data_IF_800960131801
#
_entry.id   IF_800960131801
#
_cell.length_a   1.000
_cell.length_b   1.000
_cell.length_c   1.000
_cell.angle_alpha   90.00
_cell.angle_beta   90.00
_cell.angle_gamma   90.00
#
_symmetry.space_group_name_H-M   'P 1'
#
loop_
_entity.id
_entity.type
_entity.pdbx_description
1 polymer ?
#
# COMPACT_ATOMS: atom_id res chain seq x y z
N UNK A 1 -40.61 73.39 -29.64
CA UNK A 1 -39.80 74.50 -30.66
C UNK A 1 -38.59 74.24 -31.41
N UNK A 2 -38.26 74.14 -32.90
CA UNK A 2 -37.49 74.38 -33.10
C UNK A 2 -37.29 75.36 -34.18
N UNK A 3 -36.51 76.24 -34.17
CA UNK A 3 -36.19 77.21 -35.15
C UNK A 3 -34.65 77.48 -35.44
N UNK A 4 -34.21 77.78 -37.02
CA UNK A 4 -33.59 78.05 -37.32
C UNK A 4 -32.79 78.76 -36.91
N UNK A 5 -31.36 78.91 -37.00
CA UNK A 5 -30.43 79.23 -36.23
C UNK A 5 -29.68 80.57 -36.74
N UNK A 6 -29.90 80.85 -37.95
CA UNK A 6 -29.35 82.29 -38.97
C UNK A 6 -30.38 83.39 -39.14
N UNK A 7 -32.15 82.84 -39.11
CA UNK A 7 -32.98 83.52 -39.10
C UNK A 7 -34.02 83.68 -37.98
N UNK A 8 -33.77 82.54 -36.80
CA UNK A 8 -34.43 82.55 -36.10
C UNK A 8 -36.14 82.43 -36.23
N UNK A 9 -36.55 81.89 -37.36
CA UNK A 9 -37.83 81.58 -38.39
C UNK A 9 -37.92 80.23 -37.30
N UNK A 10 -39.63 80.16 -36.79
CA UNK A 10 -39.77 78.76 -36.54
C UNK A 10 -40.09 77.82 -37.35
N UNK A 11 -38.74 76.82 -37.52
CA UNK A 11 -38.88 75.85 -38.50
C UNK A 11 -40.08 74.72 -38.07
N UNK A 12 -40.21 74.41 -37.12
CA UNK A 12 -41.06 73.28 -36.30
C UNK A 12 -41.58 73.51 -34.96
N UNK A 13 -43.02 73.05 -34.54
CA UNK A 13 -43.30 72.89 -33.40
C UNK A 13 -43.93 71.50 -33.05
N UNK A 14 -43.68 70.88 -32.09
CA UNK A 14 -44.04 69.50 -32.12
C UNK A 14 -44.76 69.78 -30.33
N UNK A 15 -45.67 69.30 -30.55
CA UNK A 15 -46.82 69.11 -29.29
C UNK A 15 -46.44 68.04 -28.31
N UNK A 16 -45.61 68.24 -27.40
CA UNK A 16 -45.33 66.94 -26.32
C UNK A 16 -45.61 67.80 -25.67
N UNK A 17 -46.75 67.11 -25.12
CA UNK A 17 -47.18 67.05 -23.43
C UNK A 17 -46.68 67.05 -22.63
N UNK A 18 -46.88 67.46 -21.51
CA UNK A 18 -46.36 66.44 -19.69
C UNK A 18 -45.52 67.17 -19.58
N UNK A 19 -44.41 68.13 -19.32
CA UNK A 19 -43.33 68.51 -18.75
C UNK A 19 -42.18 68.28 -19.17
N UNK A 20 -41.92 68.59 -20.55
CA UNK A 20 -40.79 68.00 -21.18
C UNK A 20 -39.58 68.19 -20.52
N UNK A 21 -38.28 67.67 -20.01
CA UNK A 21 -37.46 67.43 -19.22
C UNK A 21 -35.94 67.51 -20.32
N UNK A 22 -35.96 66.46 -21.22
CA UNK A 22 -35.18 66.97 -21.97
C UNK A 22 -35.32 66.17 -23.62
N UNK A 23 -34.48 66.37 -24.48
CA UNK A 23 -34.93 66.55 -25.93
C UNK A 23 -33.45 66.21 -26.75
N UNK A 24 -33.89 65.47 -27.55
CA UNK A 24 -32.21 64.81 -28.73
C UNK A 24 -32.67 64.36 -29.59
N UNK A 25 -31.78 65.07 -30.78
CA UNK A 25 -32.22 64.44 -31.87
C UNK A 25 -31.11 63.43 -32.30
N UNK A 26 -31.95 62.33 -32.89
CA UNK A 26 -31.47 60.91 -33.77
C UNK A 26 -31.17 61.53 -34.99
N UNK A 27 -29.55 60.41 -35.43
CA UNK A 27 -29.29 60.80 -36.48
C UNK A 27 -29.89 61.01 -38.06
N UNK A 28 -31.36 59.92 -37.64
CA UNK A 28 -32.18 60.03 -38.96
C UNK A 28 -33.16 60.89 -38.53
N UNK A 29 -33.09 62.08 -37.94
CA UNK A 29 -33.67 63.46 -38.21
C UNK A 29 -34.58 62.99 -37.17
N UNK A 30 -35.13 62.25 -36.78
CA UNK A 30 -36.19 61.35 -35.43
C UNK A 30 -35.50 62.69 -34.39
N UNK A 31 -36.80 62.84 -33.53
CA UNK A 31 -36.50 63.56 -32.07
C UNK A 31 -37.10 62.92 -31.01
N UNK A 32 -36.69 62.48 -30.07
CA UNK A 32 -36.51 61.81 -28.77
C UNK A 32 -37.13 62.73 -27.84
N UNK A 33 -37.79 62.75 -26.85
CA UNK A 33 -38.87 63.55 -25.93
C UNK A 33 -38.83 62.65 -24.62
N UNK A 34 -38.55 63.02 -23.65
CA UNK A 34 -38.58 62.18 -22.84
C UNK A 34 -38.65 63.55 -21.38
N UNK A 35 -39.84 63.17 -20.37
CA UNK A 35 -40.81 64.53 -19.55
C UNK A 35 -41.34 63.71 -18.51
N UNK A 36 -41.76 64.54 -17.42
CA UNK A 36 -42.47 64.47 -16.31
C UNK A 36 -43.50 63.42 -16.05
N UNK A 37 -44.29 62.92 -17.08
CA UNK A 37 -45.09 61.96 -17.54
C UNK A 37 -45.20 60.69 -17.40
N UNK A 38 -43.54 60.24 -17.55
CA UNK A 38 -42.74 59.01 -17.31
C UNK A 38 -42.94 58.08 -18.60
N UNK A 39 -43.18 59.41 -19.44
CA UNK A 39 -43.03 58.54 -20.97
C UNK A 39 -41.98 59.33 -21.63
N UNK A 40 -41.41 58.52 -23.05
CA UNK A 40 -40.22 59.01 -23.86
C UNK A 40 -41.38 58.70 -25.12
N UNK A 41 -41.03 60.01 -25.78
CA UNK A 41 -42.03 59.95 -26.66
C UNK A 41 -40.77 60.38 -28.26
N UNK A 42 -40.92 59.04 -29.25
CA UNK A 42 -40.23 60.03 -30.81
C UNK A 42 -41.14 60.46 -31.49
N UNK A 43 -40.98 61.59 -31.95
CA UNK A 43 -41.45 62.50 -33.36
C UNK A 43 -40.65 62.47 -34.84
N UNK A 44 -41.07 62.48 -35.62
CA UNK A 44 -40.66 62.56 -37.27
C UNK A 44 -40.76 64.29 -37.18
N UNK A 45 -39.82 63.91 -38.51
CA UNK A 45 -39.29 65.65 -39.15
C UNK A 45 -41.17 66.23 -39.51
N UNK A 46 -41.59 65.90 -39.79
CA UNK A 46 -43.13 66.22 -39.98
C UNK A 46 -43.96 66.67 -38.94
N UNK A 47 -43.33 66.25 -37.71
CA UNK A 47 -44.43 66.54 -36.57
C UNK A 47 -45.37 65.44 -36.19
N UNK A 48 -44.96 64.30 -36.50
CA UNK A 48 -45.79 63.44 -35.95
C UNK A 48 -45.40 62.07 -35.07
N UNK A 49 -46.25 61.92 -33.74
CA UNK A 49 -45.65 61.19 -32.92
C UNK A 49 -45.01 59.76 -33.47
N UNK A 50 -44.57 59.51 -33.57
CA UNK A 50 -44.03 57.44 -34.36
C UNK A 50 -43.73 56.85 -33.48
N UNK A 51 -43.54 57.33 -32.15
CA UNK A 51 -43.26 55.51 -30.94
C UNK A 51 -43.88 56.47 -29.45
N UNK A 52 -44.42 55.95 -29.07
CA UNK A 52 -44.38 56.03 -27.24
C UNK A 52 -43.52 55.02 -26.39
N UNK A 53 -43.01 55.30 -25.71
CA UNK A 53 -42.07 54.66 -24.73
C UNK A 53 -42.67 54.80 -23.05
N UNK A 54 -43.05 53.89 -22.62
CA UNK A 54 -43.40 53.77 -21.22
C UNK A 54 -43.00 53.32 -20.33
N UNK A 55 -42.32 54.61 -19.94
CA UNK A 55 -41.24 54.46 -18.66
C UNK A 55 -41.62 54.22 -16.96
N UNK A 56 -42.84 54.71 -17.31
CA UNK A 56 -43.44 54.57 -15.43
C UNK A 56 -42.75 55.28 -14.31
N UNK A 57 -41.79 55.70 -14.57
CA UNK A 57 -41.07 56.48 -13.52
C UNK A 57 -40.65 57.62 -13.89
N UNK A 58 -40.44 58.66 -13.71
CA UNK A 58 -39.75 60.61 -13.92
C UNK A 58 -38.64 60.14 -15.16
N UNK A 59 -38.88 60.31 -16.43
CA UNK A 59 -38.17 60.36 -17.23
C UNK A 59 -37.04 61.62 -17.42
N UNK A 60 -35.70 61.83 -16.54
CA UNK A 60 -34.89 62.99 -16.42
C UNK A 60 -33.72 63.01 -17.31
N UNK A 61 -33.48 62.41 -18.24
CA UNK A 61 -32.50 62.10 -19.50
C UNK A 61 -32.99 61.14 -20.43
N UNK A 62 -32.60 61.37 -21.76
CA UNK A 62 -32.66 60.55 -22.87
C UNK A 62 -31.37 61.38 -24.06
N UNK A 63 -31.07 59.55 -24.45
CA UNK A 63 -30.09 59.81 -25.12
C UNK A 63 -30.46 58.63 -26.29
N UNK A 64 -29.89 59.02 -27.78
CA UNK A 64 -30.20 58.38 -29.00
C UNK A 64 -28.88 57.71 -29.67
N UNK A 65 -28.59 56.34 -29.60
CA UNK A 65 -27.66 55.72 -30.15
C UNK A 65 -27.02 56.06 -31.74
N UNK A 66 -26.05 55.79 -32.09
CA UNK A 66 -25.59 56.46 -32.91
C UNK A 66 -26.18 55.31 -34.35
N UNK A 67 -26.40 53.87 -34.09
CA UNK A 67 -27.50 53.08 -34.92
C UNK A 67 -28.47 52.81 -34.34
N UNK A 68 -29.26 53.40 -35.81
CA UNK A 68 -30.27 54.01 -35.74
C UNK A 68 -31.38 52.91 -35.21
N UNK A 69 -31.52 52.74 -34.29
CA UNK A 69 -33.17 51.75 -33.54
C UNK A 69 -32.27 51.87 -31.79
N UNK A 70 -31.50 52.72 -31.31
CA UNK A 70 -31.41 52.38 -29.46
C UNK A 70 -31.70 53.84 -28.94
N UNK A 71 -32.85 53.82 -28.25
CA UNK A 71 -33.39 54.88 -27.65
C UNK A 71 -32.86 54.73 -25.98
N UNK A 72 -32.45 55.73 -24.82
CA UNK A 72 -31.49 55.63 -23.82
C UNK A 72 -32.81 56.60 -23.00
N UNK A 73 -33.31 56.13 -22.29
CA UNK A 73 -34.34 56.99 -21.36
C UNK A 73 -33.55 56.49 -19.94
N UNK A 74 -33.36 57.40 -19.02
CA UNK A 74 -32.74 57.54 -17.46
C UNK A 74 -33.80 58.34 -16.72
N UNK A 75 -34.27 57.38 -15.16
CA UNK A 75 -35.23 57.97 -14.38
C UNK A 75 -34.82 58.75 -13.58
N UNK A 76 -34.87 59.57 -12.46
CA UNK A 76 -34.83 59.78 -11.46
C UNK A 76 -34.28 58.96 -9.75
N UNK A 77 -34.99 57.15 -10.15
CA UNK A 77 -34.51 56.81 -9.89
C UNK A 77 -33.19 56.11 -9.43
N UNK A 78 -32.49 56.51 -11.12
CA UNK A 78 -31.49 55.72 -11.39
C UNK A 78 -31.34 54.75 -12.36
N UNK A 79 -32.49 54.65 -12.86
CA UNK A 79 -32.70 53.54 -13.62
C UNK A 79 -32.55 53.83 -15.00
N UNK A 80 -31.37 53.55 -15.98
CA UNK A 80 -31.41 53.36 -17.33
C UNK A 80 -32.11 52.67 -18.26
N UNK A 81 -32.93 52.20 -19.15
CA UNK A 81 -33.63 51.63 -19.96
C UNK A 81 -33.39 51.96 -21.08
N UNK A 82 -33.04 50.98 -21.97
CA UNK A 82 -32.31 51.47 -23.18
C UNK A 82 -33.83 50.46 -23.95
N UNK A 83 -34.18 51.24 -25.12
CA UNK A 83 -35.11 50.71 -26.15
C UNK A 83 -35.34 50.88 -27.59
N UNK A 84 -35.82 49.54 -28.20
CA UNK A 84 -35.70 49.61 -29.90
C UNK A 84 -36.42 50.47 -30.40
N UNK A 85 -35.97 50.54 -31.69
CA UNK A 85 -36.75 51.15 -32.66
C UNK A 85 -38.38 51.17 -32.46
N UNK A 86 -38.15 49.84 -32.37
CA UNK A 86 -40.14 49.93 -31.92
C UNK A 86 -40.70 49.94 -30.33
N UNK A 87 -39.43 50.73 -29.72
CA UNK A 87 -40.30 51.17 -28.48
C UNK A 87 -39.84 49.27 -27.33
N UNK A 88 -40.06 48.35 -28.11
CA UNK A 88 -39.57 46.83 -26.71
C UNK A 88 -38.44 47.43 -25.85
N UNK A 89 -38.52 47.20 -24.86
CA UNK A 89 -37.33 47.46 -23.50
C UNK A 89 -36.43 46.21 -24.14
N UNK A 90 -35.20 46.92 -24.44
CA UNK A 90 -33.73 45.62 -24.75
C UNK A 90 -32.82 45.61 -23.92
N UNK A 91 -32.57 46.86 -22.63
CA UNK A 91 -31.77 46.87 -22.22
C UNK A 91 -32.12 47.68 -20.44
N UNK A 92 -32.00 47.31 -19.73
CA UNK A 92 -32.19 47.36 -18.25
C UNK A 92 -30.74 48.17 -17.42
N UNK A 93 -30.01 49.15 -17.10
CA UNK A 93 -29.08 49.44 -16.64
C UNK A 93 -29.49 49.96 -14.70
N UNK A 94 -28.93 49.40 -13.91
CA UNK A 94 -29.19 49.74 -12.43
C UNK A 94 -27.95 51.10 -11.89
N UNK A 95 -28.35 52.34 -11.80
CA UNK A 95 -27.47 53.30 -11.29
C UNK A 95 -26.49 52.51 -10.06
N UNK A 96 -26.32 51.66 -9.15
CA UNK A 96 -25.93 51.21 -8.40
C UNK A 96 -25.61 49.86 -8.59
N UNK A 97 -24.43 49.21 -9.86
CA UNK A 97 -24.18 48.34 -9.75
C UNK A 97 -22.76 48.01 -8.70
N UNK A 98 -22.89 46.21 -8.79
CA UNK A 98 -22.24 45.84 -7.48
C UNK A 98 -20.82 46.59 -7.85
N UNK A 99 -19.87 46.98 -6.75
CA UNK A 99 -18.68 47.70 -6.93
C UNK A 99 -17.46 46.49 -7.44
N UNK A 100 -16.69 47.13 -7.34
CA UNK A 100 -15.37 45.91 -7.73
C UNK A 100 -14.88 45.48 -6.51
N UNK A 101 -14.90 46.31 -5.76
CA UNK A 101 -15.05 45.79 -4.25
C UNK A 101 -15.50 45.15 -3.67
N UNK A 102 -17.02 45.24 -3.74
CA UNK A 102 -18.09 44.42 -3.51
C UNK A 102 -18.05 42.93 -4.23
N UNK A 103 -17.64 42.72 -5.24
CA UNK A 103 -17.53 41.11 -5.80
C UNK A 103 -16.29 40.97 -5.76
N UNK A 104 -15.54 41.34 -5.29
CA UNK A 104 -14.01 40.45 -4.69
C UNK A 104 -14.48 40.24 -3.45
N UNK A 105 -15.19 40.84 -2.53
CA UNK A 105 -15.36 40.16 -1.10
C UNK A 105 -16.29 38.80 -1.75
N UNK A 106 -17.05 38.70 -2.22
CA UNK A 106 -17.98 37.64 -2.23
C UNK A 106 -17.31 36.70 -3.04
N UNK A 107 -16.56 36.90 -3.77
CA UNK A 107 -15.81 35.87 -4.25
C UNK A 107 -14.81 35.15 -2.87
N UNK A 108 -14.25 36.31 -2.80
CA UNK A 108 -13.00 35.88 -0.94
C UNK A 108 -13.71 34.79 -0.13
N UNK A 109 -14.99 35.30 -0.05
CA UNK A 109 -16.01 34.97 0.75
C UNK A 109 -16.35 33.53 0.33
N UNK A 110 -16.69 33.15 -0.50
CA UNK A 110 -16.77 31.61 -1.40
C UNK A 110 -15.96 31.25 -1.24
N UNK A 111 -14.55 31.70 -1.53
CA UNK A 111 -13.45 31.17 -1.49
C UNK A 111 -13.23 30.50 -0.01
N UNK A 112 -13.01 30.98 0.97
CA UNK A 112 -13.42 30.87 2.62
C UNK A 112 -14.03 29.69 2.52
N UNK A 113 -15.49 29.39 2.60
CA UNK A 113 -16.51 29.14 2.47
C UNK A 113 -16.10 27.53 2.15
N UNK A 114 -16.11 27.42 0.57
CA UNK A 114 -15.06 25.92 0.00
C UNK A 114 -13.97 25.11 0.75
N UNK A 115 -13.13 26.37 0.83
CA UNK A 115 -12.05 25.68 1.67
C UNK A 115 -11.91 25.28 3.06
N UNK A 116 -12.67 26.04 3.63
CA UNK A 116 -13.31 25.57 5.35
C UNK A 116 -14.49 24.14 4.56
N UNK A 117 -15.28 23.83 3.76
CA UNK A 117 -15.52 22.51 3.57
C UNK A 117 -14.85 21.34 2.79
N UNK A 118 -13.69 22.04 2.30
CA UNK A 118 -12.85 21.16 2.30
C UNK A 118 -12.31 20.80 3.19
N UNK A 119 -11.79 21.47 4.10
CA UNK A 119 -10.98 20.66 5.75
C UNK A 119 -11.90 19.89 6.20
N UNK A 120 -13.42 20.41 6.40
CA UNK A 120 -14.26 19.79 7.00
C UNK A 120 -14.76 18.40 6.48
N UNK A 121 -14.22 18.10 5.08
CA UNK A 121 -14.58 16.64 4.54
C UNK A 121 -12.71 16.05 4.41
N UNK A 122 -11.85 16.60 4.96
CA UNK A 122 -10.52 15.80 4.72
C UNK A 122 -9.91 15.35 6.66
N UNK A 123 -10.26 15.67 7.25
CA UNK A 123 -9.95 15.73 8.72
C UNK A 123 -10.65 14.24 8.75
N UNK A 124 -12.14 13.74 8.74
CA UNK A 124 -12.37 12.50 8.83
C UNK A 124 -12.19 11.36 7.74
N UNK A 125 -11.23 11.71 6.63
CA UNK A 125 -10.83 11.14 5.49
C UNK A 125 -9.15 10.69 6.63
N UNK A 126 -9.15 11.79 6.95
CA UNK A 126 -7.32 11.76 7.72
C UNK A 126 -7.55 10.71 8.72
N UNK A 127 -8.38 10.74 9.44
CA UNK A 127 -8.59 10.07 10.79
C UNK A 127 -9.00 8.94 10.13
N UNK A 128 -9.51 8.36 9.23
CA UNK A 128 -9.67 6.95 8.77
C UNK A 128 -7.99 6.45 8.43
N UNK A 129 -7.53 6.98 7.30
CA UNK A 129 -6.49 6.82 7.47
C UNK A 129 -5.23 6.56 8.60
N UNK A 130 -5.44 7.60 9.65
CA UNK A 130 -4.79 7.38 11.22
C UNK A 130 -5.33 5.78 11.23
N UNK A 131 -6.12 5.55 11.90
CA UNK A 131 -6.95 4.60 12.15
C UNK A 131 -6.53 2.74 11.34
N UNK A 132 -6.44 3.47 10.03
CA UNK A 132 -6.25 1.94 9.09
C UNK A 132 -4.18 2.14 9.65
N UNK A 133 -3.73 3.15 9.99
CA UNK A 133 -2.00 3.17 10.13
C UNK A 133 -1.81 2.62 11.57
N UNK A 134 -2.68 2.42 12.72
CA UNK A 134 -2.45 1.86 14.08
C UNK A 134 -3.19 0.55 13.51
N UNK A 135 -4.03 0.04 12.68
CA UNK A 135 -4.34 -1.27 12.70
C UNK A 135 -2.74 -1.99 11.68
N UNK A 136 -2.48 -1.58 10.49
CA UNK A 136 -1.19 -2.00 10.16
C UNK A 136 -0.11 -2.24 11.24
N UNK A 137 0.31 -0.84 12.47
CA UNK A 137 1.03 -1.25 13.33
C UNK A 137 1.12 -2.44 13.85
N UNK A 138 -0.39 -2.56 14.67
CA UNK A 138 -0.57 -3.94 15.57
C UNK A 138 -0.38 -5.21 14.68
N UNK A 139 -1.05 -5.14 13.38
CA UNK A 139 -0.26 -6.58 12.59
C UNK A 139 1.36 -6.70 12.22
N UNK A 140 1.92 -5.46 11.96
CA UNK A 140 3.28 -5.60 11.97
C UNK A 140 4.33 -6.16 12.99
N UNK A 141 3.56 -5.57 14.25
CA UNK A 141 4.30 -5.47 15.62
C UNK A 141 3.86 -6.96 15.67
N UNK A 142 2.55 -7.57 15.60
CA UNK A 142 2.21 -8.68 15.59
C UNK A 142 2.42 -10.03 15.08
N UNK A 143 3.24 -10.06 13.63
CA UNK A 143 3.60 -10.30 12.83
C UNK A 143 5.82 -10.43 13.16
N UNK A 144 5.58 -9.40 13.94
CA UNK A 144 7.27 -9.71 14.30
C UNK A 144 7.84 -10.12 15.70
N UNK A 145 6.50 -10.02 16.57
CA UNK A 145 6.56 -10.89 17.35
C UNK A 145 6.09 -12.92 17.42
N UNK A 146 5.58 -13.19 16.18
CA UNK A 146 5.48 -14.46 16.02
C UNK A 146 6.55 -14.89 15.38
N UNK A 147 7.52 -14.30 14.49
CA UNK A 147 8.72 -14.15 14.09
C UNK A 147 9.44 -14.92 15.06
N UNK A 148 9.71 -13.77 16.16
CA UNK A 148 10.62 -13.77 17.29
C UNK A 148 10.81 -15.43 18.10
N UNK A 149 9.42 -15.75 18.09
CA UNK A 149 9.12 -16.60 19.02
C UNK A 149 9.21 -18.08 18.05
N UNK A 150 8.80 -18.06 17.02
CA UNK A 150 8.74 -19.21 16.11
C UNK A 150 10.87 -19.23 15.77
N UNK A 151 11.61 -18.18 15.36
CA UNK A 151 12.99 -18.25 15.56
C UNK A 151 13.74 -18.79 16.83
N UNK A 152 13.09 -18.60 17.91
CA UNK A 152 13.35 -19.26 19.48
C UNK A 152 13.36 -20.70 19.05
N UNK A 153 11.93 -21.13 19.01
CA UNK A 153 11.81 -22.47 18.96
C UNK A 153 12.13 -23.18 17.97
N UNK A 154 12.70 -22.68 16.62
CA UNK A 154 13.71 -23.16 15.60
C UNK A 154 15.01 -23.31 16.02
N UNK A 155 15.53 -22.62 17.03
CA UNK A 155 16.75 -22.25 17.69
C UNK A 155 16.84 -23.83 18.72
N UNK A 156 15.91 -23.85 19.60
CA UNK A 156 15.37 -24.69 20.53
C UNK A 156 15.57 -26.43 19.81
N UNK A 157 14.90 -26.46 18.44
CA UNK A 157 14.85 -27.66 17.56
C UNK A 157 16.59 -27.78 17.05
N UNK A 158 17.06 -27.37 16.66
CA UNK A 158 18.72 -27.01 16.12
C UNK A 158 19.21 -27.59 17.30
N UNK A 159 19.62 -27.12 18.42
CA UNK A 159 19.66 -27.52 19.55
C UNK A 159 19.78 -29.26 20.12
N UNK A 160 18.21 -29.82 19.90
CA UNK A 160 17.71 -30.87 20.12
C UNK A 160 18.37 -31.95 19.10
N UNK A 161 18.35 -31.33 17.38
CA UNK A 161 19.11 -32.27 16.50
C UNK A 161 20.30 -32.57 17.11
N UNK A 162 21.30 -31.46 17.53
CA UNK A 162 22.55 -31.61 17.44
C UNK A 162 23.21 -33.24 18.48
N UNK A 163 22.18 -32.51 19.43
CA UNK A 163 22.04 -33.72 20.80
C UNK A 163 21.64 -35.39 20.02
N UNK A 164 20.90 -34.85 19.29
CA UNK A 164 20.38 -36.46 18.84
C UNK A 164 21.34 -36.93 17.84
N UNK A 165 21.91 -35.81 16.73
CA UNK A 165 23.12 -36.22 16.00
C UNK A 165 24.30 -36.86 17.17
N UNK A 166 25.09 -36.49 18.09
CA UNK A 166 25.80 -36.79 19.07
C UNK A 166 25.57 -38.38 19.98
N UNK A 167 24.46 -38.30 20.07
CA UNK A 167 23.78 -39.88 20.41
C UNK A 167 23.69 -40.86 19.60
N UNK A 168 23.20 -40.38 18.58
CA UNK A 168 23.22 -41.54 17.19
C UNK A 168 25.03 -41.63 16.81
N UNK A 169 25.31 -40.91 16.81
CA UNK A 169 27.02 -40.78 16.80
C UNK A 169 28.12 -41.84 17.45
N UNK A 170 27.60 -41.90 18.75
CA UNK A 170 28.39 -42.70 20.07
C UNK A 170 27.41 -43.99 19.94
N UNK A 171 25.86 -43.69 19.29
CA UNK A 171 25.34 -45.77 19.66
C UNK A 171 25.89 -46.21 17.85
N UNK A 172 26.35 -45.67 16.83
CA UNK A 172 27.07 -45.98 15.81
C UNK A 172 28.49 -46.57 15.97
N UNK A 173 29.24 -45.90 17.09
CA UNK A 173 30.61 -45.88 17.33
C UNK A 173 30.50 -47.53 18.39
N UNK A 174 29.24 -47.62 19.15
CA UNK A 174 29.23 -48.82 19.96
C UNK A 174 29.57 -49.93 18.78
N UNK A 175 28.40 -49.49 17.83
CA UNK A 175 27.68 -50.82 17.05
C UNK A 175 28.93 -51.37 15.78
N UNK A 176 30.20 -50.45 15.34
CA UNK A 176 30.44 -50.80 14.89
C UNK A 176 31.67 -51.50 15.49
N UNK A 177 32.36 -51.64 16.58
CA UNK A 177 33.36 -52.35 17.75
C UNK A 177 32.49 -53.52 18.00
N UNK A 178 31.45 -53.22 17.94
CA UNK A 178 30.44 -54.54 18.14
C UNK A 178 30.91 -55.58 16.80
N UNK A 179 30.37 -54.77 15.80
CA UNK A 179 30.83 -55.27 14.45
C UNK A 179 32.46 -56.12 14.23
N UNK A 180 33.04 -55.45 14.76
CA UNK A 180 34.63 -55.45 14.66
C UNK A 180 34.78 -56.58 15.34
N UNK A 181 34.41 -57.06 16.39
CA UNK A 181 34.31 -58.36 17.79
C UNK A 181 33.73 -59.44 17.13
N UNK A 182 32.75 -59.08 16.42
CA UNK A 182 31.74 -60.55 16.08
C UNK A 182 32.75 -60.95 14.69
N UNK A 183 33.18 -60.00 13.77
CA UNK A 183 34.25 -60.45 12.68
C UNK A 183 35.21 -61.31 13.03
N UNK A 184 36.02 -60.66 14.26
CA UNK A 184 37.29 -61.01 14.97
C UNK A 184 36.93 -62.58 15.46
N UNK A 185 36.15 -62.48 15.79
CA UNK A 185 35.14 -63.92 16.71
C UNK A 185 35.03 -65.20 15.45
N UNK A 186 34.67 -64.38 14.41
CA UNK A 186 34.28 -65.34 13.07
C UNK A 186 35.64 -65.97 12.51
N UNK A 187 36.57 -64.75 12.51
CA UNK A 187 37.79 -64.83 11.84
C UNK A 187 38.72 -66.47 12.51
N UNK A 188 39.13 -66.04 14.49
CA UNK A 188 39.64 -67.47 15.10
C UNK A 188 38.52 -68.74 14.77
N UNK A 189 36.95 -68.77 14.77
CA UNK A 189 36.51 -70.19 14.48
C UNK A 189 36.86 -70.22 12.72
N UNK A 190 36.95 -69.67 11.95
CA UNK A 190 37.78 -70.35 10.57
C UNK A 190 39.32 -70.78 10.89
N UNK A 191 39.82 -70.12 11.29
CA UNK A 191 41.26 -70.14 11.50
C UNK A 191 41.55 -71.23 12.58
N UNK A 192 40.70 -71.89 13.48
CA UNK A 192 40.70 -73.00 14.17
C UNK A 192 40.32 -74.35 13.47
N UNK A 193 38.95 -73.72 12.32
CA UNK A 193 38.63 -75.22 11.76
C UNK A 193 39.72 -75.27 11.06
N UNK A 194 40.22 -75.05 10.42
CA UNK A 194 41.70 -74.61 9.14
C UNK A 194 42.38 -75.54 9.50
N UNK A 195 42.54 -75.10 10.76
CA UNK A 195 43.81 -75.90 11.37
C UNK A 195 43.11 -77.41 12.39
N UNK A 196 42.25 -77.53 12.85
CA UNK A 196 41.44 -79.07 13.21
C UNK A 196 41.13 -79.56 12.02
N UNK A 197 40.94 -79.08 10.50
CA UNK A 197 40.95 -79.96 9.06
C UNK A 197 42.40 -80.38 8.98
N UNK A 198 43.42 -79.60 9.05
CA UNK A 198 44.71 -79.88 8.20
C UNK A 198 45.30 -81.25 9.45
N UNK A 199 44.68 -80.92 10.44
CA UNK A 199 45.76 -82.40 11.53
C UNK A 199 44.37 -83.59 11.46
N UNK A 200 43.68 -82.75 11.53
CA UNK A 200 42.85 -84.96 11.84
C UNK A 200 43.20 -84.93 10.58
N UNK A 201 43.73 -84.62 8.85
CA UNK A 201 44.02 -85.06 7.86
C UNK A 201 45.03 -85.80 7.89
N UNK A 202 46.38 -84.96 8.67
CA UNK A 202 47.16 -85.19 8.93
C UNK A 202 47.51 -86.97 10.02
N UNK A 203 46.57 -86.95 11.32
CA UNK A 203 46.23 -87.87 11.62
C UNK A 203 45.39 -89.28 11.18
N UNK A 204 44.76 -89.00 9.82
CA UNK A 204 44.15 -89.91 9.00
C UNK A 204 45.21 -90.42 8.54
N UNK A 205 46.03 -89.66 7.45
CA UNK A 205 47.16 -90.18 6.63
C UNK A 205 48.82 -90.58 7.86
N UNK A 206 49.03 -90.61 8.80
CA UNK A 206 49.75 -91.49 9.69
C UNK A 206 49.09 -92.24 9.79
N UNK A 207 47.86 -92.43 10.36
CA UNK A 207 46.97 -93.38 11.13
C UNK A 207 46.87 -94.81 9.89
N UNK A 208 46.50 -94.43 8.28
CA UNK A 208 46.58 -95.44 7.73
C UNK A 208 47.95 -95.54 6.62
N UNK A 209 49.27 -94.73 6.96
CA UNK A 209 50.46 -95.48 6.63
C UNK A 209 50.71 -96.38 7.99
N UNK A 210 50.21 -96.54 9.01
CA UNK A 210 50.75 -97.23 10.28
C UNK A 210 50.30 -98.80 10.30
N UNK A 211 48.59 -98.60 9.47
CA UNK A 211 47.96 -99.98 9.01
C UNK A 211 48.82 -100.60 7.98
N UNK A 212 49.40 -99.75 6.97
CA UNK A 212 50.04 -100.32 5.82
C UNK A 212 51.71 -100.90 6.10
N UNK A 213 52.36 -100.20 7.10
CA UNK A 213 53.38 -100.64 8.05
C UNK A 213 53.10 -102.16 8.52
N UNK A 214 51.91 -102.19 9.46
CA UNK A 214 51.64 -103.08 10.55
C UNK A 214 51.51 -104.20 9.12
N UNK A 215 50.71 -104.35 8.38
CA UNK A 215 50.68 -105.39 7.28
C UNK A 215 51.89 -105.88 6.24
N UNK A 216 52.93 -105.12 6.29
CA UNK A 216 54.17 -105.32 5.76
C UNK A 216 55.02 -105.82 6.79
N UNK A 217 54.73 -105.73 7.70
CA UNK A 217 56.30 -106.38 9.08
C UNK A 217 56.62 -105.53 8.91
N UNK A 218 56.64 -103.73 8.96
CA UNK A 218 58.17 -103.19 8.77
C UNK A 218 58.21 -102.40 10.48
N UNK A 219 59.83 -102.22 10.33
CA UNK A 219 60.17 -102.27 12.09
C UNK A 219 59.92 -100.46 12.05
N UNK A 220 59.49 -99.45 11.03
CA UNK A 220 58.89 -98.16 11.45
C UNK A 220 57.45 -98.09 11.84
N UNK A 221 56.75 -99.35 12.54
CA UNK A 221 55.47 -99.27 12.83
C UNK A 221 55.40 -98.51 14.17
N UNK A 222 56.52 -98.52 15.02
CA UNK A 222 56.44 -98.02 16.08
C UNK A 222 56.15 -96.41 16.23
N UNK A 223 57.34 -95.55 15.35
CA UNK A 223 57.50 -94.47 14.79
C UNK A 223 55.75 -93.84 14.47
N UNK A 224 55.59 -94.64 13.21
CA UNK A 224 54.30 -94.09 12.66
C UNK A 224 53.19 -94.32 13.79
N UNK A 225 53.16 -95.26 14.57
CA UNK A 225 51.78 -95.00 15.57
C UNK A 225 51.67 -94.09 16.26
N UNK A 226 53.35 -93.63 16.96
CA UNK A 226 53.76 -92.64 17.91
C UNK A 226 53.03 -91.46 17.41
N UNK A 227 53.03 -91.27 15.93
CA UNK A 227 52.87 -90.27 14.89
C UNK A 227 51.35 -89.57 14.57
N UNK A 228 50.37 -90.50 14.81
CA UNK A 228 49.69 -90.85 14.85
C UNK A 228 48.94 -90.78 15.91
N UNK A 229 49.34 -90.72 17.08
CA UNK A 229 48.54 -90.58 18.52
C UNK A 229 48.91 -89.31 18.57
N UNK A 230 49.92 -88.79 18.22
CA UNK A 230 50.30 -87.27 18.45
C UNK A 230 49.36 -86.56 17.84
N UNK A 231 49.29 -86.46 16.36
CA UNK A 231 48.24 -86.45 15.72
C UNK A 231 46.88 -86.13 15.88
N UNK A 232 46.18 -86.89 16.74
CA UNK A 232 45.26 -87.35 17.06
C UNK A 232 45.09 -86.76 18.58
N UNK A 233 46.16 -86.44 19.32
CA UNK A 233 45.42 -85.69 20.66
C UNK A 233 45.81 -84.07 20.13
N UNK A 234 46.60 -83.68 19.22
CA UNK A 234 46.68 -82.34 18.81
C UNK A 234 45.13 -82.19 18.16
N UNK A 235 44.96 -83.10 17.19
CA UNK A 235 43.38 -82.99 16.27
C UNK A 235 42.35 -82.67 17.68
N UNK A 236 42.40 -83.54 19.00
CA UNK A 236 41.66 -83.56 19.86
C UNK A 236 41.46 -81.87 20.64
N UNK A 237 42.68 -81.64 20.69
CA UNK A 237 42.48 -80.26 21.65
C UNK A 237 42.16 -79.24 20.70
N UNK A 238 42.64 -79.50 19.35
CA UNK A 238 42.03 -78.04 18.33
C UNK A 238 40.76 -78.19 18.27
N UNK A 239 39.85 -79.89 18.45
CA UNK A 239 38.55 -79.57 18.07
C UNK A 239 37.89 -78.95 19.70
N UNK A 240 38.33 -79.04 20.74
CA UNK A 240 38.23 -78.25 21.82
C UNK A 240 38.27 -76.91 21.79
N UNK A 241 39.01 -76.18 21.13
CA UNK A 241 39.62 -75.21 21.27
C UNK A 241 38.51 -74.72 19.82
N UNK A 242 38.02 -75.32 18.65
CA UNK A 242 37.03 -74.71 17.99
C UNK A 242 35.95 -74.64 18.54
N UNK A 243 35.43 -75.68 19.37
CA UNK A 243 33.64 -75.44 20.29
C UNK A 243 33.93 -73.94 21.46
N UNK A 244 35.12 -73.80 21.61
CA UNK A 244 35.48 -72.56 22.38
C UNK A 244 35.75 -71.16 21.66
N UNK A 245 36.34 -71.11 20.66
CA UNK A 245 35.85 -70.40 19.53
C UNK A 245 34.51 -70.37 18.80
N UNK A 246 33.65 -71.38 18.57
CA UNK A 246 32.41 -71.35 18.28
C UNK A 246 31.26 -70.21 19.52
N UNK A 247 31.64 -70.58 20.43
CA UNK A 247 31.32 -70.51 21.89
C UNK A 247 31.52 -68.93 21.58
N UNK A 248 31.92 -68.67 21.58
CA UNK A 248 33.12 -67.30 22.04
C UNK A 248 32.51 -66.19 20.85
N UNK A 249 32.47 -67.05 19.89
CA UNK A 249 31.65 -66.07 18.62
C UNK A 249 30.16 -65.93 18.37
N UNK A 250 29.74 -67.30 19.05
CA UNK A 250 27.88 -66.85 19.00
C UNK A 250 27.50 -66.17 20.24
N UNK A 251 28.73 -66.16 21.18
CA UNK A 251 28.54 -65.14 22.25
C UNK A 251 28.84 -63.86 22.22
N UNK A 252 29.67 -63.41 20.68
CA UNK A 252 29.56 -62.32 20.28
C UNK A 252 28.90 -61.79 19.79
N UNK A 253 28.39 -62.78 18.94
CA UNK A 253 27.05 -62.32 18.04
C UNK A 253 26.01 -61.68 18.88
N UNK A 254 25.46 -62.24 19.70
CA UNK A 254 24.18 -62.02 20.99
C UNK A 254 24.57 -60.75 21.85
N UNK A 255 25.69 -60.48 21.42
CA UNK A 255 25.98 -59.12 22.83
C UNK A 255 26.24 -58.09 21.44
N UNK A 256 26.32 -58.43 20.11
CA UNK A 256 26.00 -57.21 19.50
C UNK A 256 25.05 -56.65 18.78
N UNK A 257 23.87 -57.97 19.11
CA UNK A 257 22.60 -57.70 18.73
C UNK A 257 21.68 -56.52 19.13
N UNK A 258 21.42 -56.21 20.65
CA UNK A 258 21.19 -54.86 21.10
C UNK A 258 21.71 -53.48 20.96
N UNK A 259 23.34 -53.69 20.33
CA UNK A 259 24.04 -52.46 19.90
C UNK A 259 23.76 -51.88 18.28
N UNK A 260 23.51 -52.73 17.21
CA UNK A 260 23.08 -52.74 16.17
C UNK A 260 21.12 -52.51 16.21
N UNK A 261 20.61 -52.73 16.89
CA UNK A 261 19.35 -52.14 17.00
C UNK A 261 18.91 -50.64 17.79
N UNK A 262 20.08 -50.80 18.76
CA UNK A 262 20.48 -49.19 18.91
C UNK A 262 20.95 -48.41 18.48
N UNK A 263 21.66 -48.32 17.41
CA UNK A 263 22.05 -47.93 16.30
C UNK A 263 21.04 -47.46 15.06
N UNK A 264 20.12 -48.42 15.01
CA UNK A 264 18.83 -48.08 14.01
C UNK A 264 18.10 -47.37 15.01
N UNK A 265 17.66 -47.74 15.97
CA UNK A 265 16.44 -46.93 16.56
C UNK A 265 17.41 -45.41 16.92
N UNK A 266 18.12 -45.05 16.93
CA UNK A 266 18.86 -43.67 17.20
C UNK A 266 19.35 -42.95 15.75
N UNK A 267 19.11 -43.63 14.61
CA UNK A 267 18.78 -43.21 13.37
C UNK A 267 17.82 -43.05 13.17
N UNK A 268 16.88 -43.69 13.49
CA UNK A 268 15.54 -43.01 13.22
C UNK A 268 14.77 -41.88 13.90
N UNK A 269 15.31 -41.79 15.15
CA UNK A 269 15.25 -40.51 16.23
C UNK A 269 16.26 -39.37 15.17
N UNK A 270 17.14 -39.47 14.68
CA UNK A 270 17.90 -38.47 14.67
C UNK A 270 17.16 -38.05 12.76
N UNK A 271 16.75 -38.49 11.73
CA UNK A 271 15.86 -38.66 11.03
C UNK A 271 14.52 -37.82 11.04
N UNK A 272 13.61 -38.04 12.03
CA UNK A 272 12.55 -37.50 12.43
C UNK A 272 13.04 -35.94 13.41
N UNK A 273 14.14 -35.81 13.79
CA UNK A 273 14.99 -34.54 14.51
C UNK A 273 15.03 -33.89 13.61
N UNK A 274 15.17 -33.95 12.47
CA UNK A 274 15.93 -33.14 10.70
C UNK A 274 14.80 -32.87 10.46
N UNK A 275 13.63 -33.85 10.09
CA UNK A 275 12.48 -33.31 9.65
C UNK A 275 11.44 -32.26 10.27
N UNK A 276 11.67 -32.15 11.70
CA UNK A 276 11.34 -31.52 12.79
C UNK A 276 11.54 -30.21 11.99
N UNK A 277 13.11 -30.25 12.40
CA UNK A 277 13.71 -28.91 12.27
C UNK A 277 13.73 -28.32 10.75
N UNK A 278 13.24 -28.83 9.84
CA UNK A 278 13.15 -28.66 8.63
C UNK A 278 11.51 -28.19 8.22
N UNK A 279 10.69 -28.25 8.74
CA UNK A 279 9.67 -28.33 8.83
C UNK A 279 9.76 -27.42 9.71
N UNK A 280 10.03 -26.69 10.60
CA UNK A 280 9.91 -25.69 11.65
C UNK A 280 10.98 -24.43 10.75
N UNK A 281 11.56 -24.61 9.82
CA UNK A 281 12.52 -23.71 9.45
C UNK A 281 11.26 -23.18 7.90
N UNK A 282 10.91 -23.64 7.75
CA UNK A 282 9.83 -23.29 6.70
C UNK A 282 8.34 -22.49 6.74
N UNK A 283 8.28 -22.79 8.18
CA UNK A 283 7.06 -22.17 9.28
C UNK A 283 7.74 -20.71 9.02
N UNK A 284 9.08 -21.09 10.23
CA UNK A 284 9.96 -19.40 9.94
C UNK A 284 10.23 -18.78 8.76
N UNK A 285 10.39 -19.53 7.71
CA UNK A 285 10.50 -18.48 6.43
C UNK A 285 9.01 -18.18 5.95
N UNK A 286 7.73 -18.49 6.14
CA UNK A 286 6.84 -18.28 6.04
C UNK A 286 6.11 -17.33 6.80
N UNK A 287 6.39 -16.84 8.00
CA UNK A 287 6.39 -15.99 9.22
C UNK A 287 7.00 -14.91 8.68
N UNK A 288 8.27 -15.08 8.10
CA UNK A 288 9.01 -13.71 8.25
C UNK A 288 8.56 -13.08 6.59
N UNK A 289 8.69 -14.24 5.42
CA UNK A 289 7.10 -13.57 4.23
C UNK A 289 5.57 -12.50 4.49
N UNK A 290 5.12 -13.12 5.89
CA UNK A 290 3.93 -12.45 6.23
C UNK A 290 4.55 -11.19 7.19
N UNK A 291 5.29 -11.09 7.67
CA UNK A 291 6.16 -10.23 8.51
C UNK A 291 6.63 -9.05 7.10
N UNK A 292 7.32 -9.50 6.29
CA UNK A 292 7.52 -8.59 4.85
C UNK A 292 6.07 -7.89 4.59
N UNK A 293 5.26 -8.40 4.21
CA UNK A 293 3.46 -8.31 3.64
C UNK A 293 3.01 -7.36 4.53
N UNK A 294 3.15 -7.63 6.08
CA UNK A 294 2.37 -6.55 7.05
C UNK A 294 3.59 -5.11 7.28
N UNK A 295 4.98 -5.22 6.78
CA UNK A 295 5.98 -4.11 6.42
C UNK A 295 5.24 -3.24 5.57
N UNK A 296 5.34 -3.85 4.39
CA UNK A 296 4.81 -3.00 3.29
C UNK A 296 3.16 -2.06 3.37
N UNK A 297 2.47 -2.89 4.05
CA UNK A 297 1.15 -2.14 3.92
C UNK A 297 1.36 -1.30 5.56
N UNK A 298 2.22 -1.39 6.51
CA UNK A 298 2.06 -0.47 6.96
C UNK A 298 3.16 0.88 6.61
N UNK A 299 4.42 0.59 5.77
CA UNK A 299 4.63 1.55 5.56
C UNK A 299 3.42 2.81 4.39
N UNK A 300 3.30 1.91 3.60
CA UNK A 300 2.13 2.16 2.75
C UNK A 300 1.10 3.10 3.11
N UNK A 301 0.41 2.55 4.48
CA UNK A 301 -0.63 3.40 4.99
C UNK A 301 0.11 4.48 6.10
N UNK A 302 1.74 4.25 6.15
CA UNK A 302 2.35 5.54 7.26
C UNK A 302 2.64 6.93 5.69
N UNK A 303 3.03 6.54 4.76
CA UNK A 303 3.03 7.39 4.06
C UNK A 303 1.48 8.27 3.08
N UNK A 304 0.70 7.66 3.04
CA UNK A 304 -0.72 8.10 3.18
C UNK A 304 -0.98 8.85 4.09
N UNK A 305 -0.68 8.62 5.65
CA UNK A 305 -0.95 9.52 6.34
C UNK A 305 -0.12 11.25 6.30
N UNK A 306 0.91 10.72 5.95
CA UNK A 306 1.99 11.62 5.62
C UNK A 306 1.49 12.85 4.86
N UNK A 307 1.25 12.28 3.59
CA UNK A 307 0.63 12.59 2.42
C UNK A 307 -0.75 13.67 2.66
N UNK A 308 -1.42 12.83 3.52
CA UNK A 308 -2.84 13.78 4.10
C UNK A 308 -2.81 14.71 4.76
N UNK A 309 -1.77 14.55 5.54
CA UNK A 309 -1.31 16.01 6.33
C UNK A 309 -0.81 17.20 5.99
N UNK A 310 -0.15 16.60 4.48
CA UNK A 310 0.78 17.85 4.08
C UNK A 310 -0.32 18.64 2.97
N UNK A 311 -1.54 17.61 2.87
CA UNK A 311 -2.60 18.04 2.08
C UNK A 311 -3.49 19.28 3.15
N UNK A 312 -3.84 18.72 4.25
CA UNK A 312 -4.48 19.15 5.49
C UNK A 312 -3.41 20.82 5.80
N UNK A 313 -2.45 20.67 5.79
CA UNK A 313 -1.33 21.90 6.14
C UNK A 313 -1.40 22.94 4.89
N UNK A 314 -1.32 22.20 3.58
CA UNK A 314 -1.64 23.19 2.35
C UNK A 314 -2.80 23.81 2.64
N UNK A 315 -4.21 23.30 2.69
CA UNK A 315 -5.41 23.81 2.40
C UNK A 315 -5.45 24.99 3.77
N UNK A 316 -5.02 24.36 5.07
CA UNK A 316 -4.95 25.66 6.04
C UNK A 316 -4.43 26.76 6.15
N UNK A 317 -3.01 26.69 5.30
CA UNK A 317 -2.44 27.87 4.67
C UNK A 317 -3.12 28.59 3.65
N UNK A 318 -3.99 27.67 2.77
CA UNK A 318 -4.27 28.68 2.04
C UNK A 318 -5.75 29.52 2.21
N UNK A 319 -6.51 28.77 3.29
CA UNK A 319 -7.49 29.41 3.82
C UNK A 319 -7.05 30.80 5.04
N UNK A 320 -5.92 30.71 5.88
CA UNK A 320 -5.47 31.60 6.17
C UNK A 320 -5.30 32.97 5.76
N UNK A 321 -4.60 32.80 4.13
CA UNK A 321 -4.62 33.43 2.91
C UNK A 321 -5.71 34.04 2.57
N UNK A 322 -6.83 33.06 2.18
CA UNK A 322 -7.65 33.74 1.67
C UNK A 322 -8.80 34.41 2.77
N UNK A 323 -8.91 34.17 4.16
CA UNK A 323 -9.31 35.11 5.38
C UNK A 323 -8.75 36.77 4.93
N UNK A 324 -7.47 36.35 5.25
CA UNK A 324 -6.97 37.93 4.95
C UNK A 324 -7.61 38.90 3.96
N UNK A 325 -7.54 37.82 2.71
CA UNK A 325 -7.92 38.96 1.50
C UNK A 325 -9.83 39.13 2.03
N UNK A 326 -10.23 38.26 2.42
CA UNK A 326 -11.75 38.98 2.69
C UNK A 326 -11.68 40.21 3.50
N UNK A 327 -10.74 40.31 4.62
CA UNK A 327 -10.41 41.42 5.57
C UNK A 327 -10.17 42.77 4.75
N UNK A 328 -9.33 42.57 3.69
CA UNK A 328 -8.62 43.76 2.79
C UNK A 328 -9.84 43.94 1.94
N UNK A 329 -10.64 43.04 1.37
CA UNK A 329 -11.80 43.62 0.42
C UNK A 329 -12.95 43.94 1.13
N UNK A 330 -13.05 43.63 2.50
CA UNK A 330 -14.11 44.32 3.49
C UNK A 330 -13.79 45.66 3.72
N UNK A 331 -12.57 46.27 3.88
CA UNK A 331 -11.72 47.20 4.33
C UNK A 331 -12.02 48.27 3.02
N UNK A 332 -11.62 47.72 1.91
CA UNK A 332 -11.85 48.68 0.39
C UNK A 332 -13.36 49.03 0.37
N UNK A 333 -14.43 47.43 0.62
CA UNK A 333 -15.57 47.77 -0.06
C UNK A 333 -16.49 49.05 1.08
N UNK A 334 -15.92 48.87 2.54
CA UNK A 334 -16.56 49.81 3.10
C UNK A 334 -15.82 51.23 2.85
N UNK A 335 -15.00 51.71 2.36
CA UNK A 335 -13.95 52.67 1.99
C UNK A 335 -14.72 53.55 0.67
N UNK A 336 -14.94 52.35 0.10
CA UNK A 336 -15.73 52.57 -1.41
C UNK A 336 -16.95 53.29 -1.08
N UNK A 337 -17.96 52.44 -0.24
CA UNK A 337 -19.20 52.43 0.13
C UNK A 337 -19.31 54.50 0.75
N UNK A 338 -18.19 54.62 1.62
CA UNK A 338 -18.07 55.73 2.54
C UNK A 338 -18.32 56.67 1.33
N UNK A 339 -17.16 56.88 0.17
CA UNK A 339 -17.14 57.80 -0.56
C UNK A 339 -18.26 57.74 -1.76
N UNK A 340 -18.98 56.93 -1.65
CA UNK A 340 -19.92 57.08 -2.76
C UNK A 340 -21.10 57.64 -2.10
N UNK A 341 -21.72 57.47 -0.70
CA UNK A 341 -22.46 58.44 -0.04
C UNK A 341 -21.65 59.29 0.33
N UNK A 342 -20.98 60.08 0.49
CA UNK A 342 -19.92 61.73 0.42
C UNK A 342 -20.48 62.20 -1.23
N UNK A 343 -20.31 61.22 -2.08
CA UNK A 343 -20.32 62.14 -3.32
C UNK A 343 -22.09 62.28 -3.35
N UNK A 344 -22.85 61.24 -3.41
CA UNK A 344 -24.25 61.59 -3.10
C UNK A 344 -24.92 62.61 -2.79
N UNK A 345 -24.45 62.88 -1.38
CA UNK A 345 -25.07 64.01 -0.78
C UNK A 345 -24.36 65.31 -0.78
N UNK A 346 -23.66 65.98 -2.13
CA UNK A 346 -23.13 66.86 -3.23
C UNK A 346 -24.07 67.51 -3.92
N UNK A 347 -24.98 66.35 -3.99
CA UNK A 347 -25.80 66.73 -5.62
C UNK A 347 -27.36 66.66 -5.04
N UNK A 348 -27.96 67.25 -3.53
CA UNK A 348 -28.92 67.78 -3.39
C UNK A 348 -28.97 69.04 -2.33
N UNK A 349 -27.73 69.62 -2.22
CA UNK A 349 -27.73 71.55 -1.93
C UNK A 349 -27.65 72.10 -3.23
#
# INVERSE_FOLDING_TARGET
RLRDLASGRPVRDWAANGGVIAVRFAPDGRLLVCGRDGKASVWDGAGNRVLEIGHGVLATSCAVGQDKGLWLVGDDEGGVRGYDAAGASMLEFDASPETIAQRTLRIAVAEVARLVSDLDAMRPAHASLVATLDGATKEHEGAQAEVGRLETALQDLETYEAQVLGTFEAARARAEEARLAVSEANGRVSGVTDAHARTSTKARDATDRALEALDRGSDDLEGLIAIARLAMEEAASLALDLALATRDAARAEVAAQPLLEGEAVAQATLEKARAATTSMRATVDAARARLGEAGARFEAARDAVVTSEASIAATEGALEAARAEVVGAQAESEAQMQAIRAAGGRVGS
#
